data_IF_041157168081
#
_entry.id   IF_041157168081
#
_cell.length_a   1.000
_cell.length_b   1.000
_cell.length_c   1.000
_cell.angle_alpha   90.00
_cell.angle_beta   90.00
_cell.angle_gamma   90.00
#
_symmetry.space_group_name_H-M   'P 1'
#
loop_
_entity.id
_entity.type
_entity.pdbx_description
1 polymer ?
#
# COMPACT_ATOMS: atom_id res chain seq x y z
N UNK A 1 14.58 41.41 -0.82
CA UNK A 1 14.85 40.27 0.34
C UNK A 1 14.26 39.83 0.04
N UNK A 2 14.80 38.55 -0.25
CA UNK A 2 14.37 36.97 -0.51
C UNK A 2 13.85 36.76 0.67
N UNK A 3 12.67 36.64 0.76
CA UNK A 3 12.30 35.77 2.08
C UNK A 3 12.13 34.03 1.45
N UNK A 4 13.35 33.64 2.87
CA UNK A 4 12.97 32.21 2.56
C UNK A 4 12.05 31.91 3.33
N UNK A 5 12.05 30.86 1.54
CA UNK A 5 10.51 29.73 1.43
C UNK A 5 10.52 28.87 2.42
N UNK A 6 9.68 28.74 3.64
CA UNK A 6 9.54 27.68 4.63
C UNK A 6 8.91 27.02 3.82
N UNK A 7 9.36 25.20 4.21
CA UNK A 7 8.73 24.42 3.48
C UNK A 7 8.18 23.18 4.89
N UNK A 8 7.14 22.15 4.87
CA UNK A 8 6.82 21.81 5.82
C UNK A 8 6.52 19.82 5.31
N UNK A 9 6.53 19.11 6.57
CA UNK A 9 6.41 17.90 6.16
C UNK A 9 5.80 17.02 7.47
N UNK A 10 4.87 16.43 7.37
CA UNK A 10 4.61 15.38 8.17
C UNK A 10 5.38 13.83 8.37
N UNK A 11 5.76 13.51 9.64
CA UNK A 11 6.46 12.65 9.78
C UNK A 11 5.58 11.24 10.96
N UNK A 12 5.65 10.46 10.32
CA UNK A 12 5.29 9.41 11.12
C UNK A 12 5.99 8.47 11.49
N UNK A 13 5.68 7.64 13.27
CA UNK A 13 6.41 6.45 13.51
C UNK A 13 5.15 5.96 13.51
N UNK A 14 4.75 4.45 13.20
CA UNK A 14 3.90 3.64 13.74
C UNK A 14 3.92 2.32 12.91
N UNK A 15 4.17 0.84 13.41
CA UNK A 15 4.41 -0.23 12.83
C UNK A 15 4.14 -0.65 12.03
N UNK A 16 3.00 0.00 11.34
CA UNK A 16 1.78 -0.38 10.33
C UNK A 16 2.46 0.58 8.79
N UNK A 17 2.47 1.84 9.65
CA UNK A 17 2.49 2.75 9.06
C UNK A 17 4.02 3.59 7.95
N UNK A 18 4.10 2.48 7.02
CA UNK A 18 5.78 2.92 6.24
C UNK A 18 5.84 3.58 5.70
N UNK A 19 5.97 5.16 6.21
CA UNK A 19 6.60 6.39 5.50
C UNK A 19 7.87 6.59 5.19
N UNK A 20 8.60 5.97 4.63
CA UNK A 20 10.39 6.07 4.45
C UNK A 20 10.68 7.00 4.65
N UNK A 21 10.36 8.51 4.64
CA UNK A 21 11.20 9.87 4.88
C UNK A 21 10.14 11.06 5.21
N UNK A 22 8.99 10.71 5.66
CA UNK A 22 7.68 11.87 6.06
C UNK A 22 6.90 12.24 4.41
N UNK A 23 5.96 12.96 4.74
CA UNK A 23 5.41 13.13 3.24
C UNK A 23 5.28 14.70 3.59
N UNK A 24 5.97 15.17 2.76
CA UNK A 24 5.98 16.96 2.61
C UNK A 24 7.01 16.91 0.73
N UNK A 25 7.49 18.35 0.41
CA UNK A 25 6.54 19.56 1.12
C UNK A 25 5.81 20.35 0.93
N UNK A 26 4.85 20.42 2.15
CA UNK A 26 3.65 21.57 2.08
C UNK A 26 4.46 23.02 1.68
N UNK A 27 3.74 23.98 1.61
CA UNK A 27 4.03 25.42 0.82
C UNK A 27 3.63 25.88 2.50
N UNK A 28 3.15 25.61 3.37
CA UNK A 28 2.53 26.17 4.71
C UNK A 28 2.29 25.12 5.80
N UNK A 29 2.32 25.97 7.41
CA UNK A 29 2.27 24.82 7.94
C UNK A 29 1.19 24.41 8.24
N UNK A 30 -0.22 25.41 7.97
CA UNK A 30 -1.30 24.90 8.27
C UNK A 30 -1.93 23.60 7.38
N UNK A 31 -1.45 23.78 5.88
CA UNK A 31 -1.61 22.88 5.72
C UNK A 31 -0.53 21.53 5.62
N UNK A 32 0.28 21.05 6.56
CA UNK A 32 1.21 20.69 7.19
C UNK A 32 0.09 19.97 8.47
N UNK A 33 -0.34 20.88 8.99
CA UNK A 33 -1.09 20.77 9.63
C UNK A 33 -2.25 20.09 9.75
N UNK A 34 -3.41 20.09 8.56
CA UNK A 34 -4.46 19.67 8.29
C UNK A 34 -3.87 18.37 7.77
N UNK A 35 -3.21 17.58 7.07
CA UNK A 35 -2.19 16.44 7.02
C UNK A 35 -2.12 15.54 8.23
N UNK A 36 -1.92 16.25 9.19
CA UNK A 36 -1.35 15.55 10.29
C UNK A 36 -2.91 15.03 10.96
N UNK A 37 -3.63 16.34 11.42
CA UNK A 37 -4.96 15.66 11.64
C UNK A 37 -5.50 14.34 10.83
N UNK A 38 -5.90 14.53 9.33
CA UNK A 38 -6.40 13.48 8.99
C UNK A 38 -5.35 12.12 9.27
N UNK A 39 -3.93 12.37 9.08
CA UNK A 39 -3.52 11.11 9.45
C UNK A 39 -3.89 10.21 10.52
N UNK A 40 -4.01 11.38 11.72
CA UNK A 40 -4.27 11.15 13.32
C UNK A 40 -5.59 11.00 13.28
N UNK A 41 -7.01 11.19 12.81
CA UNK A 41 -7.85 10.65 12.58
C UNK A 41 -7.86 8.85 11.79
N UNK A 42 -7.07 8.61 10.88
CA UNK A 42 -6.75 7.29 10.38
C UNK A 42 -6.29 6.18 10.86
N UNK A 43 -4.91 7.00 11.54
CA UNK A 43 -3.94 6.05 12.37
C UNK A 43 -4.05 6.39 13.69
N UNK A 44 -4.69 6.31 14.92
CA UNK A 44 -5.40 6.66 15.84
C UNK A 44 -3.30 6.94 17.21
N UNK A 45 -3.02 5.36 16.73
CA UNK A 45 -1.70 5.18 17.31
C UNK A 45 -0.71 5.52 16.84
N UNK A 46 -0.51 5.92 15.88
CA UNK A 46 0.56 6.40 15.15
C UNK A 46 1.16 7.97 15.67
N UNK A 47 2.34 8.08 15.90
CA UNK A 47 3.44 9.00 16.39
C UNK A 47 3.09 9.96 15.34
N UNK A 48 2.81 10.97 15.20
CA UNK A 48 2.94 12.27 14.35
C UNK A 48 3.70 13.01 14.31
N UNK A 49 4.26 14.05 13.38
CA UNK A 49 4.92 15.22 13.69
C UNK A 49 5.16 16.33 12.60
N UNK A 50 5.15 17.29 12.76
CA UNK A 50 5.73 18.16 11.84
C UNK A 50 7.37 18.31 11.88
N UNK A 51 7.77 18.44 10.70
CA UNK A 51 9.11 18.73 10.24
C UNK A 51 9.49 19.82 9.26
N UNK A 52 10.22 21.17 9.49
CA UNK A 52 11.19 21.98 8.13
C UNK A 52 12.06 20.90 7.59
N UNK A 53 11.58 20.64 6.50
CA UNK A 53 12.95 19.31 5.91
C UNK A 53 13.80 20.39 5.09
N UNK A 54 15.03 19.91 5.76
CA UNK A 54 16.48 20.71 4.62
C UNK A 54 16.35 21.29 3.50
N UNK A 55 16.80 22.26 2.91
CA UNK A 55 17.29 23.33 1.97
C UNK A 55 17.56 21.93 0.84
N UNK A 56 18.45 21.29 1.49
CA UNK A 56 19.33 19.81 0.78
C UNK A 56 17.95 18.95 0.23
N UNK A 57 17.22 18.68 1.48
CA UNK A 57 16.44 17.66 1.20
C UNK A 57 15.41 18.27 0.29
N UNK A 58 15.24 19.62 -0.02
CA UNK A 58 14.31 19.82 -0.80
C UNK A 58 14.60 19.75 -2.16
N UNK A 59 15.94 20.30 -2.77
CA UNK A 59 17.01 20.25 -3.90
C UNK A 59 17.45 18.90 -4.05
N UNK A 60 17.01 17.45 -3.31
CA UNK A 60 18.15 16.66 -3.55
C UNK A 60 17.55 15.71 -4.90
N UNK A 61 16.22 15.61 -5.16
CA UNK A 61 16.16 15.60 -6.69
C UNK A 61 16.29 16.10 -7.86
N UNK A 62 17.50 15.65 -8.73
CA UNK A 62 18.03 16.69 -10.11
C UNK A 62 16.62 16.56 -11.06
N UNK A 63 16.26 17.77 -11.33
CA UNK A 63 15.76 17.53 -12.53
C UNK A 63 13.92 18.13 -12.11
N UNK A 64 13.89 17.72 -10.86
CA UNK A 64 12.30 17.96 -10.13
C UNK A 64 11.99 19.80 -9.76
N UNK A 65 11.16 20.13 -9.92
CA UNK A 65 10.44 21.84 -9.76
C UNK A 65 9.75 21.41 -8.62
N UNK A 66 9.92 22.75 -7.50
CA UNK A 66 9.57 22.55 -6.33
C UNK A 66 7.93 22.14 -6.31
N UNK A 67 7.04 22.98 -7.36
CA UNK A 67 5.89 22.49 -7.34
C UNK A 67 5.41 21.04 -7.59
N UNK A 68 6.23 20.66 -8.99
CA UNK A 68 6.28 18.99 -8.82
C UNK A 68 6.38 18.28 -7.67
N UNK A 69 7.85 18.50 -6.37
CA UNK A 69 7.43 18.12 -5.23
C UNK A 69 6.00 18.23 -4.36
N UNK A 70 5.54 18.91 -4.19
CA UNK A 70 4.20 19.59 -3.35
C UNK A 70 3.29 18.62 -4.30
N UNK A 71 3.12 18.62 -5.51
CA UNK A 71 2.34 17.68 -6.14
C UNK A 71 2.36 16.13 -5.49
N UNK A 72 3.39 15.83 -5.68
CA UNK A 72 3.78 14.52 -5.26
C UNK A 72 3.97 14.05 -3.75
N UNK A 73 3.70 15.66 -3.24
CA UNK A 73 3.50 14.97 -1.32
C UNK A 73 2.28 15.05 -1.65
N UNK A 74 1.48 15.72 -2.13
CA UNK A 74 -0.35 15.89 -1.70
C UNK A 74 -0.38 14.44 -2.54
N UNK A 75 -0.26 13.82 -3.53
CA UNK A 75 -0.55 12.73 -3.99
C UNK A 75 -0.06 11.38 -2.96
N UNK A 76 0.78 10.99 -2.68
CA UNK A 76 1.43 10.53 -1.38
C UNK A 76 0.62 10.66 -0.07
N UNK A 77 0.20 11.63 -0.01
CA UNK A 77 -0.78 11.80 1.55
C UNK A 77 -1.84 11.30 1.00
N UNK A 78 -2.28 11.77 0.10
CA UNK A 78 -4.01 10.99 -0.59
C UNK A 78 -3.97 9.52 -0.14
N UNK A 79 -2.74 9.11 -1.66
CA UNK A 79 -2.36 7.59 -1.15
C UNK A 79 -2.41 7.14 0.12
N UNK A 80 -1.60 7.59 1.03
CA UNK A 80 -1.22 7.00 2.39
C UNK A 80 -2.71 7.43 3.44
N UNK A 81 -3.72 8.18 2.80
CA UNK A 81 -5.03 8.39 3.86
C UNK A 81 -5.87 7.08 3.07
N UNK A 82 -5.96 6.36 1.83
CA UNK A 82 -6.68 5.24 1.28
C UNK A 82 -7.59 6.22 0.16
N UNK A 83 -7.21 7.79 -0.28
CA UNK A 83 -7.83 8.22 -1.33
C UNK A 83 -7.60 7.83 -2.57
N UNK A 84 -6.20 7.19 -2.68
CA UNK A 84 -6.13 6.54 -4.17
C UNK A 84 -5.87 5.15 -4.34
N UNK A 85 -5.98 4.44 -3.51
CA UNK A 85 -5.92 2.38 -3.44
C UNK A 85 -6.57 2.30 -2.42
N UNK A 86 -7.51 1.65 -2.57
CA UNK A 86 -7.83 0.44 -1.42
C UNK A 86 -7.14 -0.51 -0.50
N UNK A 87 -7.49 -0.56 0.74
CA UNK A 87 -7.10 -1.68 1.63
C UNK A 87 -7.20 -2.88 1.15
N UNK A 88 -6.60 -3.61 0.95
CA UNK A 88 -6.64 -5.24 0.30
C UNK A 88 -6.51 -6.17 1.33
N UNK A 89 -7.73 -6.92 1.92
CA UNK A 89 -7.10 -8.10 2.95
C UNK A 89 -6.58 -8.90 1.85
N UNK A 90 -5.05 -9.42 1.89
CA UNK A 90 -4.84 -10.76 1.11
C UNK A 90 -4.33 -12.22 1.90
N UNK A 91 -4.26 -13.19 1.26
CA UNK A 91 -3.19 -14.48 2.10
C UNK A 91 -2.38 -14.58 0.78
N UNK A 92 -0.92 -14.63 1.53
CA UNK A 92 0.01 -15.15 0.26
C UNK A 92 -0.10 -16.79 0.29
N UNK A 93 0.12 -17.11 -0.58
CA UNK A 93 -0.15 -18.55 -1.24
C UNK A 93 1.00 -19.09 -1.68
N UNK A 94 2.20 -18.36 -2.66
CA UNK A 94 3.30 -19.02 -3.29
C UNK A 94 4.13 -17.96 -3.42
N UNK A 95 5.62 -17.90 -3.83
CA UNK A 95 6.53 -17.04 -4.19
C UNK A 95 6.67 -17.46 -5.16
N UNK A 96 7.54 -16.99 -6.75
CA UNK A 96 8.33 -17.07 -7.42
C UNK A 96 9.07 -16.33 -8.02
N UNK A 97 10.46 -16.70 -8.49
CA UNK A 97 11.56 -16.14 -8.90
C UNK A 97 11.10 -15.80 -10.26
N UNK A 98 10.26 -15.80 -11.28
CA UNK A 98 9.92 -15.97 -12.17
C UNK A 98 8.75 -14.95 -12.43
N UNK A 99 8.10 -14.71 -13.28
CA UNK A 99 6.99 -14.01 -13.77
C UNK A 99 5.69 -15.34 -14.19
N UNK A 100 4.63 -14.95 -13.14
CA UNK A 100 3.56 -15.72 -13.19
C UNK A 100 2.73 -15.55 -14.31
N UNK A 101 2.39 -16.83 -15.02
CA UNK A 101 1.25 -16.53 -15.93
C UNK A 101 -0.30 -16.57 -15.74
N UNK A 102 -0.80 -16.25 -16.36
CA UNK A 102 -2.43 -16.06 -16.43
C UNK A 102 -2.89 -17.73 -15.77
N UNK A 103 -2.51 -18.51 -16.97
CA UNK A 103 -3.22 -19.85 -16.55
C UNK A 103 -2.84 -20.88 -15.46
N UNK A 104 -1.53 -20.19 -15.01
CA UNK A 104 -0.68 -20.81 -13.45
C UNK A 104 -1.93 -20.18 -12.27
N UNK A 105 -2.24 -19.18 -12.20
CA UNK A 105 -3.16 -18.44 -11.41
C UNK A 105 -4.55 -19.17 -11.47
N UNK A 106 -5.01 -19.44 -12.91
CA UNK A 106 -6.85 -19.62 -12.68
C UNK A 106 -6.30 -21.42 -12.09
N UNK A 107 -5.34 -22.09 -12.79
CA UNK A 107 -5.12 -23.54 -11.70
C UNK A 107 -5.07 -23.98 -10.51
N UNK A 108 -4.38 -22.70 -9.81
CA UNK A 108 -4.63 -22.66 -8.86
C UNK A 108 -5.82 -22.30 -8.09
N UNK A 109 -6.60 -21.37 -8.87
CA UNK A 109 -7.66 -20.50 -8.29
C UNK A 109 -8.46 -22.13 -8.04
N UNK A 110 -9.01 -23.12 -9.08
CA UNK A 110 -9.69 -23.94 -8.78
C UNK A 110 -9.15 -24.79 -7.72
N UNK A 111 -7.22 -25.38 -7.79
CA UNK A 111 -7.41 -26.05 -6.88
C UNK A 111 -7.21 -25.94 -5.47
N UNK A 112 -7.53 -24.37 -5.34
CA UNK A 112 -7.52 -24.12 -3.61
C UNK A 112 -9.43 -23.29 -3.24
N UNK A 113 -10.10 -24.23 -5.08
CA UNK A 113 -11.30 -23.83 -4.28
C UNK A 113 -11.67 -22.29 -4.78
N UNK A 114 -11.25 -21.48 -5.14
CA UNK A 114 -11.83 -19.93 -4.88
C UNK A 114 -12.32 -19.52 -6.44
N UNK A 115 -12.68 -18.43 -6.63
CA UNK A 115 -13.04 -17.61 -7.87
C UNK A 115 -11.79 -17.50 -8.55
N UNK A 116 -11.07 -16.96 -9.97
CA UNK A 116 -9.91 -16.71 -10.41
C UNK A 116 -9.92 -15.21 -9.72
N UNK A 117 -10.42 -13.96 -10.04
CA UNK A 117 -11.04 -13.08 -9.80
C UNK A 117 -10.31 -12.67 -8.27
N UNK A 118 -9.91 -13.44 -7.32
CA UNK A 118 -9.71 -13.66 -5.86
C UNK A 118 -8.18 -13.63 -5.87
N UNK A 119 -7.79 -14.40 -7.20
CA UNK A 119 -6.29 -14.68 -7.14
C UNK A 119 -5.18 -13.55 -7.74
N UNK A 120 -4.86 -12.76 -6.81
CA UNK A 120 -3.56 -11.71 -7.11
C UNK A 120 -2.50 -11.31 -7.36
N UNK A 121 -1.74 -10.77 -8.22
CA UNK A 121 -0.24 -11.21 -8.55
C UNK A 121 0.58 -9.87 -7.82
N UNK A 122 1.57 -9.74 -7.37
CA UNK A 122 1.85 -8.29 -6.50
C UNK A 122 3.55 -9.12 -7.03
N UNK A 123 4.03 -7.66 -7.98
CA UNK A 123 5.39 -7.94 -8.41
C UNK A 123 6.40 -7.53 -7.17
N UNK A 124 7.16 -8.16 -6.70
CA UNK A 124 8.49 -7.93 -5.50
C UNK A 124 9.53 -7.83 -6.52
N UNK A 125 10.64 -6.79 -5.65
CA UNK A 125 11.56 -7.11 -5.95
C UNK A 125 12.54 -8.28 -5.40
N UNK A 126 13.38 -9.02 -5.79
CA UNK A 126 13.01 -9.72 -7.15
C UNK A 126 11.76 -11.06 -7.12
N UNK A 127 10.92 -11.42 -6.50
CA UNK A 127 10.02 -12.37 -6.75
C UNK A 127 8.91 -11.66 -6.95
N UNK A 128 7.87 -12.77 -7.98
CA UNK A 128 6.46 -12.47 -7.77
C UNK A 128 5.52 -13.70 -6.97
N UNK A 129 4.76 -12.42 -6.19
CA UNK A 129 4.01 -13.15 -4.80
C UNK A 129 2.02 -13.33 -5.46
N UNK A 130 1.91 -14.53 -5.42
CA UNK A 130 0.55 -14.98 -5.41
C UNK A 130 0.11 -14.66 -4.63
N UNK A 131 -0.86 -14.14 -4.48
CA UNK A 131 -2.18 -14.18 -3.37
C UNK A 131 -3.66 -14.46 -3.26
N UNK A 132 -4.56 -15.10 -2.37
CA UNK A 132 -5.76 -14.77 -2.79
C UNK A 132 -6.40 -13.28 -1.89
N UNK A 133 -6.80 -12.41 -2.43
CA UNK A 133 -7.66 -11.68 -2.09
C UNK A 133 -9.06 -11.93 -1.60
N UNK A 134 -9.40 -11.55 -0.33
CA UNK A 134 -10.03 -12.02 0.68
C UNK A 134 -11.40 -11.00 1.09
N UNK A 135 -10.61 -9.25 0.54
CA UNK A 135 -11.72 -8.22 0.82
C UNK A 135 -10.91 -7.19 0.47
N UNK A 136 -11.55 -6.35 -0.15
CA UNK A 136 -11.06 -4.92 -1.07
C UNK A 136 -11.82 -3.47 -0.04
N UNK A 137 -11.55 -2.70 0.22
CA UNK A 137 -12.33 -1.69 1.31
C UNK A 137 -11.50 -0.25 1.20
N UNK A 138 -12.52 0.66 1.59
CA UNK A 138 -11.87 2.09 2.32
C UNK A 138 -11.65 2.09 3.80
N UNK A 139 -12.18 1.26 4.46
CA UNK A 139 -11.96 1.00 5.53
C UNK A 139 -11.17 0.25 6.15
N UNK A 140 -10.45 0.93 7.41
CA UNK A 140 -9.07 0.43 7.61
C UNK A 140 -9.48 -0.82 8.83
N UNK A 141 -10.72 0.04 9.49
CA UNK A 141 -10.88 -1.22 10.56
C UNK A 141 -12.09 -2.43 10.48
N UNK A 142 -12.34 -2.41 9.04
CA UNK A 142 -13.31 -3.42 8.71
C UNK A 142 -11.55 -4.38 7.86
N UNK A 143 -10.97 -3.92 7.32
CA UNK A 143 -9.71 -4.82 6.48
C UNK A 143 -9.02 -5.48 7.95
N UNK A 144 -8.67 -4.79 8.84
CA UNK A 144 -7.89 -5.33 10.41
C UNK A 144 -8.96 -6.12 10.91
N UNK A 145 -10.42 -5.95 11.39
CA UNK A 145 -11.22 -7.00 11.30
C UNK A 145 -11.80 -8.37 10.33
N UNK A 146 -11.41 -8.50 9.29
CA UNK A 146 -11.71 -9.41 8.47
C UNK A 146 -10.26 -10.31 8.29
N UNK A 147 -8.85 -9.35 8.29
CA UNK A 147 -7.43 -10.37 8.61
C UNK A 147 -7.59 -10.83 10.29
N UNK A 148 -8.00 -10.34 11.08
CA UNK A 148 -8.01 -11.34 12.34
C UNK A 148 -8.56 -12.21 12.29
N UNK A 149 -10.08 -12.41 11.85
CA UNK A 149 -11.39 -13.45 11.69
C UNK A 149 -10.75 -14.26 10.85
N UNK A 150 -10.27 -14.05 9.88
CA UNK A 150 -9.26 -15.17 8.97
C UNK A 150 -8.43 -15.76 9.54
N UNK A 151 -7.28 -15.02 10.21
CA UNK A 151 -5.99 -15.67 11.20
C UNK A 151 -6.60 -16.81 12.07
N UNK A 152 -7.55 -16.20 12.89
CA UNK A 152 -8.81 -16.79 13.52
C UNK A 152 -9.08 -18.07 13.24
N UNK A 153 -9.85 -18.33 12.35
CA UNK A 153 -10.19 -19.25 11.71
C UNK A 153 -9.37 -20.32 11.23
N UNK A 154 -8.57 -20.13 10.80
CA UNK A 154 -7.03 -20.80 10.32
C UNK A 154 -6.83 -21.35 11.49
N UNK A 155 -5.97 -21.02 12.71
CA UNK A 155 -5.51 -21.37 13.95
C UNK A 155 -6.50 -22.51 14.04
N UNK A 156 -7.97 -22.74 14.29
CA UNK A 156 -8.41 -23.26 14.87
C UNK A 156 -8.69 -24.66 13.39
N UNK A 157 -8.22 -24.46 12.32
CA UNK A 157 -8.89 -25.31 11.08
C UNK A 157 -7.25 -26.06 10.75
N UNK A 158 -6.18 -25.75 10.74
CA UNK A 158 -4.96 -26.03 10.89
C UNK A 158 -3.97 -26.63 12.61
N UNK A 159 -3.94 -27.55 12.89
CA UNK A 159 -3.21 -28.29 14.44
C UNK A 159 -2.18 -27.71 13.81
N UNK A 160 -1.75 -26.33 13.66
CA UNK A 160 0.00 -25.92 13.66
C UNK A 160 1.07 -25.97 12.81
N UNK A 161 0.44 -26.50 11.79
CA UNK A 161 1.61 -25.88 10.83
C UNK A 161 1.18 -25.92 8.87
N UNK A 162 1.39 -24.61 8.56
CA UNK A 162 1.17 -23.85 7.00
C UNK A 162 -0.22 -24.31 6.12
N UNK A 163 -0.74 -22.90 6.11
CA UNK A 163 -1.10 -22.68 4.91
C UNK A 163 -1.04 -20.43 4.90
N UNK A 164 -0.20 -20.03 4.07
CA UNK A 164 -0.46 -18.42 3.54
C UNK A 164 -0.53 -17.48 4.93
N UNK A 165 0.43 -16.15 4.74
CA UNK A 165 0.39 -15.47 5.65
C UNK A 165 -1.01 -14.50 4.93
N UNK A 166 -1.78 -14.42 6.10
CA UNK A 166 -2.55 -13.25 6.04
C UNK A 166 -2.22 -11.76 6.40
N UNK A 167 -2.43 -10.79 5.52
CA UNK A 167 -1.94 -9.33 5.54
C UNK A 167 -3.02 -8.59 5.24
N UNK A 168 -2.84 -7.15 5.41
CA UNK A 168 -3.36 -6.05 5.27
C UNK A 168 -2.37 -5.49 4.02
N UNK A 169 -2.58 -4.94 3.19
CA UNK A 169 -1.53 -4.23 2.43
C UNK A 169 -2.13 -3.04 1.37
N UNK A 170 -1.61 -2.06 0.83
CA UNK A 170 -2.38 -1.00 0.09
C UNK A 170 -1.53 -0.46 -1.44
N UNK A 171 -1.11 -2.33 -1.70
CA UNK A 171 -0.14 -2.05 -2.94
C UNK A 171 -1.00 -2.47 -4.24
N UNK A 172 -0.56 -2.18 -5.03
CA UNK A 172 -0.99 -2.56 -6.12
C UNK A 172 -1.31 -3.97 -6.60
N UNK A 173 -2.52 -4.73 -6.72
CA UNK A 173 -2.75 -6.26 -7.03
C UNK A 173 -3.58 -6.49 -8.06
N UNK A 174 -2.34 -7.15 -9.41
CA UNK A 174 -2.77 -7.54 -10.49
C UNK A 174 -3.94 -8.45 -10.20
N UNK A 175 -5.12 -8.99 -11.03
CA UNK A 175 -5.94 -9.62 -11.40
C UNK A 175 -5.00 -10.19 -12.66
N UNK A 176 -5.09 -11.68 -12.62
CA UNK A 176 -4.96 -12.53 -14.06
C UNK A 176 -6.01 -11.82 -14.60
N UNK A 177 -5.42 -11.72 -16.32
CA UNK A 177 -6.88 -11.01 -17.39
C UNK A 177 -7.60 -12.69 -17.58
N UNK A 178 -8.71 -12.35 -17.67
CA UNK A 178 -8.95 -13.44 -18.21
C UNK A 178 -9.09 -13.58 -19.47
N UNK A 179 -8.77 -14.95 -19.83
CA UNK A 179 -7.74 -14.91 -21.23
C UNK A 179 -8.73 -14.61 -22.22
N UNK A 180 -8.46 -13.36 -22.75
CA UNK A 180 -8.66 -12.36 -23.86
C UNK A 180 -8.07 -12.94 -24.90
N UNK A 181 -8.43 -13.70 -26.31
CA UNK A 181 -7.62 -14.01 -27.12
C UNK A 181 -7.73 -13.02 -28.02
N UNK A 182 -6.67 -12.51 -28.40
CA UNK A 182 -5.84 -11.76 -29.32
C UNK A 182 -3.61 -12.07 -29.52
N UNK A 183 -3.80 -13.80 -30.58
CA UNK A 183 -2.78 -13.01 -31.63
C UNK A 183 -3.00 -11.75 -32.29
N UNK A 184 -1.69 -11.89 -33.00
CA UNK A 184 -1.50 -10.31 -34.01
C UNK A 184 -1.11 -8.77 -33.07
N UNK A 185 -0.53 -7.85 -33.51
CA UNK A 185 0.26 -8.40 -34.54
C UNK A 185 1.53 -6.98 -33.76
#
# INVERSE_FOLDING_TARGET
MTTKQHYYGVAASHPVLKMQQGIGPFPTATEAGAALDQLQALYPSASLRIYEPSAKAIGATPGESINERIDHARHSLASTLGQVEPYSVIEILEMHDERITTDYAHTLAEKIGCPPDEIGLIQGSPRWIVVRRHLDTSDYAKAETKALWLRRSRDQEAGGDKQGEICVVTLPIYAPAENGTTEQQ
#
